data_IF_860544838518
#
_entry.id   IF_860544838518
#
_cell.length_a   1.000
_cell.length_b   1.000
_cell.length_c   1.000
_cell.angle_alpha   90.00
_cell.angle_beta   90.00
_cell.angle_gamma   90.00
#
_symmetry.space_group_name_H-M   'P 1'
#
loop_
_entity.id
_entity.type
_entity.pdbx_description
1 polymer ?
#
# COMPACT_ATOMS: atom_id res chain seq x y z
N UNK A 1 6.26 10.84 8.74
CA UNK A 1 5.86 12.42 8.81
C UNK A 1 4.99 12.39 8.14
N UNK A 2 5.10 12.29 6.66
CA UNK A 2 3.78 12.65 6.05
C UNK A 2 2.81 11.93 6.59
N UNK A 3 2.91 11.15 6.92
CA UNK A 3 0.81 10.44 7.78
C UNK A 3 0.21 11.53 8.40
N UNK A 4 1.02 11.84 8.92
CA UNK A 4 0.17 12.78 10.77
C UNK A 4 -0.18 13.92 9.65
N UNK A 5 0.66 14.64 8.75
CA UNK A 5 -0.05 15.65 7.86
C UNK A 5 -1.45 15.34 7.03
N UNK A 6 -1.49 14.11 6.24
CA UNK A 6 -2.61 13.43 5.50
C UNK A 6 -3.26 13.01 6.64
N UNK A 7 -3.63 13.14 7.64
CA UNK A 7 -4.82 12.91 9.23
C UNK A 7 -5.00 14.32 9.21
N UNK A 8 -4.45 15.39 9.60
CA UNK A 8 -4.62 16.24 9.68
C UNK A 8 -5.46 17.06 8.62
N UNK A 9 -4.77 17.20 7.35
CA UNK A 9 -5.93 17.92 6.10
C UNK A 9 -6.92 16.64 5.94
N UNK A 10 -7.22 15.53 6.42
CA UNK A 10 -8.35 14.96 6.20
C UNK A 10 -9.51 15.51 7.46
N UNK A 11 -8.70 16.02 8.71
CA UNK A 11 -9.41 16.32 9.60
C UNK A 11 -10.14 18.03 9.21
N UNK A 12 -8.81 18.65 8.60
CA UNK A 12 -9.44 20.37 8.01
C UNK A 12 -10.71 20.27 7.11
N UNK A 13 -10.01 19.30 5.69
CA UNK A 13 -11.67 19.37 5.21
C UNK A 13 -12.94 18.53 5.51
N UNK A 14 -12.90 17.59 6.71
CA UNK A 14 -14.05 17.57 7.43
C UNK A 14 -14.97 18.67 7.97
N UNK A 15 -13.84 19.62 8.50
CA UNK A 15 -14.24 20.61 9.76
C UNK A 15 -14.86 21.95 8.25
N UNK A 16 -14.12 21.85 7.31
CA UNK A 16 -14.74 23.01 6.33
C UNK A 16 -16.20 22.25 5.75
N UNK A 17 -16.49 21.06 5.59
CA UNK A 17 -17.76 20.50 4.94
C UNK A 17 -18.57 20.72 5.90
N UNK A 18 -18.05 20.61 7.06
CA UNK A 18 -19.26 20.98 8.49
C UNK A 18 -20.02 22.24 8.15
N UNK A 19 -18.89 23.33 8.41
CA UNK A 19 -18.68 24.74 8.34
C UNK A 19 -19.91 25.33 7.10
N UNK A 20 -19.19 24.62 5.86
CA UNK A 20 -20.32 25.40 4.69
C UNK A 20 -21.71 24.36 4.45
N UNK A 21 -22.01 23.02 5.30
CA UNK A 21 -22.89 22.65 5.59
C UNK A 21 -24.06 23.93 6.57
N UNK A 22 -23.63 24.24 7.88
CA UNK A 22 -23.53 24.90 8.70
C UNK A 22 -23.75 26.64 8.05
N UNK A 23 -23.45 27.28 7.54
CA UNK A 23 -23.48 28.81 7.17
C UNK A 23 -24.26 28.99 5.69
N UNK A 24 -23.84 28.02 4.55
CA UNK A 24 -24.07 28.02 3.27
C UNK A 24 -26.07 27.96 3.46
N UNK A 25 -26.62 29.38 2.61
CA UNK A 25 -27.80 29.18 2.72
C UNK A 25 -28.63 28.39 1.66
N UNK A 26 -27.59 27.99 0.49
CA UNK A 26 -27.82 27.26 -0.75
C UNK A 26 -27.26 25.49 -0.20
N UNK A 27 -28.37 24.96 0.01
CA UNK A 27 -27.94 23.54 0.51
C UNK A 27 -27.21 22.54 -0.52
N UNK A 28 -28.48 22.51 -1.70
CA UNK A 28 -26.93 22.32 -2.95
C UNK A 28 -25.70 22.41 -3.45
N UNK A 29 -25.59 23.32 -3.07
CA UNK A 29 -24.13 23.87 -3.27
C UNK A 29 -22.83 23.13 -1.94
N UNK A 30 -24.03 22.94 -1.02
CA UNK A 30 -23.30 22.81 0.27
C UNK A 30 -23.03 20.92 0.04
N UNK A 31 -24.28 20.72 -0.54
CA UNK A 31 -23.79 18.91 -1.17
C UNK A 31 -23.37 18.70 -1.68
N UNK A 32 -22.77 19.57 -3.00
CA UNK A 32 -22.05 19.22 -3.88
C UNK A 32 -20.60 19.38 -3.50
N UNK A 33 -20.38 20.53 -2.72
CA UNK A 33 -18.94 20.84 -2.22
C UNK A 33 -18.42 19.38 -1.46
N UNK A 34 -18.97 19.30 -0.63
CA UNK A 34 -19.61 17.93 0.38
C UNK A 34 -18.67 16.90 -0.32
N UNK A 35 -19.59 15.92 -1.65
CA UNK A 35 -19.60 15.09 -2.16
C UNK A 35 -18.02 15.62 -3.04
N UNK A 36 -17.68 16.66 -3.05
CA UNK A 36 -16.52 16.98 -4.16
C UNK A 36 -14.60 16.23 -2.78
N UNK A 37 -15.38 16.85 -2.03
CA UNK A 37 -14.40 16.89 -0.37
C UNK A 37 -13.86 15.35 -0.36
N UNK A 38 -15.42 14.77 -0.16
CA UNK A 38 -15.33 12.77 0.01
C UNK A 38 -14.84 12.64 -1.11
N UNK A 39 -14.74 12.50 -2.59
CA UNK A 39 -14.10 12.28 -3.56
C UNK A 39 -12.52 11.83 -3.40
N UNK A 40 -12.20 13.81 -3.12
CA UNK A 40 -10.64 13.70 -2.80
C UNK A 40 -10.24 13.09 -2.02
N UNK A 41 -10.89 12.78 -1.08
CA UNK A 41 -10.38 12.09 0.15
C UNK A 41 -10.17 10.53 -0.13
N UNK A 42 -11.35 10.00 -0.68
CA UNK A 42 -10.70 8.54 -1.11
C UNK A 42 -9.51 8.43 -2.00
N UNK A 43 -9.82 9.24 -3.34
CA UNK A 43 -8.58 9.07 -3.83
C UNK A 43 -7.34 9.35 -3.05
N UNK A 44 -7.06 10.31 -2.18
CA UNK A 44 -5.38 10.16 -1.55
C UNK A 44 -5.44 8.78 -0.40
N UNK A 45 -6.80 8.79 -0.22
CA UNK A 45 -6.37 7.26 0.66
C UNK A 45 -6.03 5.92 -0.47
N UNK A 46 -6.78 6.06 -1.37
CA UNK A 46 -6.79 4.96 -2.29
C UNK A 46 -4.95 5.19 -2.55
N UNK A 47 -4.51 6.12 -3.36
CA UNK A 47 -3.27 6.72 -3.55
C UNK A 47 -1.89 6.03 -2.31
N UNK A 48 -2.79 6.47 -1.14
CA UNK A 48 -1.75 5.84 0.05
C UNK A 48 -1.76 4.44 0.75
N UNK A 49 -3.12 4.16 0.12
CA UNK A 49 -3.03 2.83 0.41
C UNK A 49 -2.15 1.58 -0.72
N UNK A 50 -1.99 2.30 -1.65
CA UNK A 50 -1.41 1.84 -2.89
C UNK A 50 0.14 1.94 -2.70
N UNK A 51 0.70 3.17 -2.56
CA UNK A 51 1.71 3.29 -1.92
C UNK A 51 2.68 2.29 -0.81
N UNK A 52 1.68 2.34 -0.05
CA UNK A 52 1.75 1.57 1.13
C UNK A 52 2.26 -0.49 0.64
N UNK A 53 1.51 -1.02 0.23
CA UNK A 53 1.62 -1.72 -0.58
C UNK A 53 2.71 -2.46 -1.27
N UNK A 54 2.78 -1.34 -2.26
CA UNK A 54 4.17 -1.27 -2.99
C UNK A 54 5.37 -1.32 -2.09
N UNK A 55 5.81 -0.17 -1.45
CA UNK A 55 6.78 -0.21 -0.31
C UNK A 55 7.16 -1.82 0.43
N UNK A 56 5.63 -2.37 1.06
CA UNK A 56 5.86 -3.84 1.44
C UNK A 56 6.46 -4.63 0.70
N UNK A 57 5.92 -5.00 -0.89
CA UNK A 57 6.27 -5.79 -1.62
C UNK A 57 7.59 -5.42 -2.27
N UNK A 58 8.47 -4.44 -2.37
CA UNK A 58 9.81 -3.84 -2.43
C UNK A 58 10.59 -3.87 -1.05
N UNK A 59 10.06 -3.81 -0.13
CA UNK A 59 10.67 -4.58 1.53
C UNK A 59 10.60 -6.29 0.91
N UNK A 60 9.74 -6.96 0.72
CA UNK A 60 9.61 -8.35 0.96
C UNK A 60 10.80 -8.87 -0.55
N UNK A 61 10.30 -7.73 -1.17
CA UNK A 61 11.42 -8.58 -2.77
C UNK A 61 12.69 -8.29 -2.32
N UNK A 62 12.82 -6.88 -1.33
CA UNK A 62 14.36 -7.26 -1.43
C UNK A 62 15.17 -8.25 -0.05
N UNK A 63 14.20 -8.25 1.09
CA UNK A 63 14.70 -9.81 2.05
C UNK A 63 14.94 -10.80 1.02
N UNK A 64 14.16 -11.07 -0.12
CA UNK A 64 14.10 -12.62 -0.77
C UNK A 64 15.25 -12.26 -1.47
N UNK A 65 15.67 -11.15 -2.17
CA UNK A 65 16.90 -10.76 -2.91
C UNK A 65 18.11 -11.29 -1.98
N UNK A 66 18.10 -10.94 -1.14
CA UNK A 66 19.31 -11.07 0.37
C UNK A 66 19.54 -12.72 0.30
N UNK A 67 18.42 -13.26 0.13
CA UNK A 67 18.81 -14.46 0.60
C UNK A 67 19.33 -15.60 -0.44
N UNK A 68 19.34 -15.01 -1.77
CA UNK A 68 19.86 -16.04 -2.86
C UNK A 68 21.87 -15.57 -3.11
N UNK A 69 22.37 -14.95 -2.31
CA UNK A 69 23.40 -14.62 -2.17
C UNK A 69 24.39 -15.93 -1.34
N UNK A 70 24.22 -17.40 -1.95
CA UNK A 70 25.03 -18.00 -1.74
C UNK A 70 25.72 -18.26 -2.64
N UNK A 71 26.88 -17.67 -3.63
CA UNK A 71 28.13 -18.04 -4.18
C UNK A 71 28.66 -19.00 -3.34
N UNK A 72 28.27 -20.52 -4.24
CA UNK A 72 29.43 -21.50 -4.90
C UNK A 72 28.97 -22.45 -5.79
N UNK A 73 29.72 -22.05 -6.92
CA UNK A 73 29.04 -23.40 -7.96
C UNK A 73 29.91 -24.64 -7.32
N UNK A 74 29.23 -25.67 -6.67
CA UNK A 74 29.40 -26.83 -6.62
C UNK A 74 28.89 -27.88 -7.56
N UNK A 75 29.76 -28.20 -8.42
CA UNK A 75 29.85 -29.18 -9.78
C UNK A 75 28.55 -30.12 -9.41
N UNK A 76 27.87 -30.58 -10.24
CA UNK A 76 26.91 -31.90 -10.22
C UNK A 76 27.35 -33.29 -9.94
N UNK A 77 27.27 -33.55 -8.68
CA UNK A 77 28.00 -35.22 -8.17
C UNK A 77 26.77 -35.67 -8.75
N UNK A 78 27.08 -36.99 -9.51
CA UNK A 78 26.53 -38.26 -10.17
C UNK A 78 26.20 -38.74 -9.18
N UNK A 79 24.91 -39.12 -8.65
CA UNK A 79 23.82 -40.12 -8.07
C UNK A 79 24.33 -41.52 -8.35
N UNK A 80 25.32 -42.28 -7.60
CA UNK A 80 24.83 -43.82 -7.86
C UNK A 80 24.48 -44.56 -7.27
N UNK A 81 22.87 -44.70 -7.73
CA UNK A 81 21.96 -45.17 -7.22
C UNK A 81 22.29 -46.93 -7.48
N UNK A 82 23.03 -47.90 -6.55
CA UNK A 82 22.26 -49.22 -6.77
C UNK A 82 21.67 -49.97 -6.54
N UNK A 83 20.82 -50.35 -7.47
CA UNK A 83 19.83 -50.91 -6.84
C UNK A 83 20.22 -52.85 -6.52
N UNK A 84 20.15 -52.94 -5.52
CA UNK A 84 20.53 -54.15 -4.79
C UNK A 84 19.19 -55.04 -4.92
N UNK A 85 19.43 -55.95 -5.94
CA UNK A 85 18.27 -56.99 -6.46
C UNK A 85 18.56 -58.10 -5.75
N UNK A 86 17.62 -58.10 -4.74
CA UNK A 86 17.13 -59.35 -3.84
C UNK A 86 16.20 -60.13 -4.21
N UNK A 87 16.68 -61.82 -4.33
CA UNK A 87 16.11 -62.73 -4.97
C UNK A 87 14.91 -63.44 -4.00
#
# INVERSE_FOLDING_TARGET
MEMKHLGELLSIIDDAARIAEQHNPNLERSRRFRAGLQDISSAYRELYDQKSRDAKHLTITSFFKGSNLTETDDEPQPSTSKHARIS
#
